data_IF_176199190429
#
_entry.id   IF_176199190429
#
_cell.length_a   1.000
_cell.length_b   1.000
_cell.length_c   1.000
_cell.angle_alpha   90.00
_cell.angle_beta   90.00
_cell.angle_gamma   90.00
#
_symmetry.space_group_name_H-M   'P 1'
#
loop_
_entity.id
_entity.type
_entity.pdbx_description
1 polymer ?
#
# COMPACT_ATOMS: atom_id res chain seq x y z
N UNK A 1 -21.24 22.24 -32.16
CA UNK A 1 -21.16 22.93 -31.36
C UNK A 1 -20.52 22.57 -30.43
N UNK A 2 -19.10 22.20 -29.76
CA UNK A 2 -19.00 21.86 -28.03
C UNK A 2 -19.37 23.23 -27.39
N UNK A 3 -20.04 23.03 -26.30
CA UNK A 3 -20.88 23.90 -25.15
C UNK A 3 -19.10 24.54 -24.82
N UNK A 4 -19.16 25.77 -25.17
CA UNK A 4 -17.42 26.10 -24.20
C UNK A 4 -17.79 26.12 -22.71
N UNK A 5 -17.29 25.95 -21.52
CA UNK A 5 -17.36 25.38 -20.28
C UNK A 5 -17.06 26.83 -19.95
N UNK A 6 -18.04 27.70 -19.18
CA UNK A 6 -18.31 29.27 -19.11
C UNK A 6 -17.23 29.31 -17.82
N UNK A 7 -16.69 30.16 -17.77
CA UNK A 7 -15.85 30.97 -16.62
C UNK A 7 -17.20 31.00 -15.23
N UNK A 8 -16.90 30.39 -13.82
CA UNK A 8 -17.99 30.90 -13.28
C UNK A 8 -17.11 31.82 -12.02
N UNK A 9 -16.30 31.92 -11.95
CA UNK A 9 -15.40 32.55 -11.15
C UNK A 9 -13.67 33.13 -11.12
N UNK A 10 -12.94 34.33 -10.87
CA UNK A 10 -11.35 34.22 -10.73
C UNK A 10 -11.48 34.17 -9.33
N UNK A 11 -10.36 33.62 -9.34
CA UNK A 11 -9.87 33.22 -7.72
C UNK A 11 -8.28 33.68 -8.07
N UNK A 12 -7.74 35.02 -6.70
CA UNK A 12 -5.95 35.19 -6.87
C UNK A 12 -5.48 35.05 -8.92
N UNK A 13 -6.50 35.64 -9.52
CA UNK A 13 -6.21 35.63 -10.99
C UNK A 13 -6.04 34.33 -11.94
N UNK A 14 -6.73 33.65 -11.51
CA UNK A 14 -7.32 32.45 -11.64
C UNK A 14 -8.43 31.62 -12.36
N UNK A 15 -8.49 31.60 -13.40
CA UNK A 15 -10.10 31.73 -13.75
C UNK A 15 -10.54 30.13 -13.39
N UNK A 16 -11.76 30.17 -12.79
CA UNK A 16 -12.17 28.90 -12.72
C UNK A 16 -13.47 28.36 -13.17
N UNK A 17 -13.73 26.89 -13.95
CA UNK A 17 -14.51 27.14 -14.72
C UNK A 17 -16.02 26.20 -14.23
N UNK A 18 -16.89 26.30 -14.85
CA UNK A 18 -18.58 25.86 -14.13
C UNK A 18 -18.34 24.20 -13.84
N UNK A 19 -17.00 23.43 -15.24
CA UNK A 19 -17.38 21.98 -14.91
C UNK A 19 -16.31 21.79 -13.62
N UNK A 20 -15.46 22.36 -13.35
CA UNK A 20 -14.85 22.16 -11.91
C UNK A 20 -15.59 22.57 -10.55
N UNK A 21 -16.12 23.50 -10.85
CA UNK A 21 -17.42 24.05 -9.43
C UNK A 21 -18.31 22.53 -9.36
N UNK A 22 -18.99 22.21 -10.72
CA UNK A 22 -20.17 21.54 -10.28
C UNK A 22 -19.26 19.69 -9.99
N UNK A 23 -18.24 19.53 -10.51
CA UNK A 23 -17.62 18.12 -10.07
C UNK A 23 -17.54 18.35 -8.86
N UNK A 24 -16.75 19.25 -8.11
CA UNK A 24 -16.58 19.17 -6.50
C UNK A 24 -17.74 19.29 -5.89
N UNK A 25 -18.23 19.92 -5.90
CA UNK A 25 -19.99 20.10 -5.77
C UNK A 25 -20.85 18.93 -5.60
N UNK A 26 -20.91 18.17 -6.67
CA UNK A 26 -21.96 16.94 -6.74
C UNK A 26 -21.35 16.14 -6.24
N UNK A 27 -20.06 15.86 -6.09
CA UNK A 27 -18.85 14.74 -5.45
C UNK A 27 -19.23 14.79 -4.09
N UNK A 28 -18.83 16.07 -3.36
CA UNK A 28 -19.13 16.16 -2.09
C UNK A 28 -20.62 15.77 -1.23
N UNK A 29 -21.59 16.53 -2.25
CA UNK A 29 -23.07 15.98 -1.90
C UNK A 29 -23.81 14.80 -2.32
N UNK A 30 -22.53 14.27 -3.19
CA UNK A 30 -23.00 12.57 -3.31
C UNK A 30 -22.53 11.51 -2.09
N UNK A 31 -21.77 11.93 -0.98
CA UNK A 31 -21.06 11.31 -0.25
C UNK A 31 -21.83 11.20 0.85
N UNK A 32 -22.44 9.63 1.27
CA UNK A 32 -23.18 9.25 2.61
C UNK A 32 -22.97 9.96 3.44
N UNK A 33 -23.31 10.49 4.30
CA UNK A 33 -22.64 10.79 6.18
C UNK A 33 -22.69 12.03 6.15
N UNK A 34 -22.28 12.95 5.13
CA UNK A 34 -21.76 14.53 4.81
C UNK A 34 -23.12 14.93 4.69
N UNK A 35 -23.57 16.15 5.65
CA UNK A 35 -24.51 17.50 5.61
C UNK A 35 -24.87 17.55 4.34
N UNK A 36 -25.55 17.75 3.20
CA UNK A 36 -25.70 18.13 2.14
C UNK A 36 -26.19 19.58 2.04
N UNK A 37 -25.07 20.00 1.38
CA UNK A 37 -25.02 21.94 1.13
C UNK A 37 -25.59 22.37 0.41
N UNK A 38 -26.41 23.82 0.51
CA UNK A 38 -27.23 24.22 -0.51
C UNK A 38 -25.67 25.05 -1.48
N UNK A 39 -26.14 25.06 -2.60
CA UNK A 39 -25.18 25.91 -3.83
C UNK A 39 -24.70 27.12 -3.21
N UNK A 40 -25.48 27.92 -2.40
CA UNK A 40 -24.63 29.27 -2.16
C UNK A 40 -24.10 29.26 -0.63
N UNK A 41 -24.30 27.87 0.45
CA UNK A 41 -23.60 27.48 1.05
C UNK A 41 -21.89 27.47 0.84
N UNK A 42 -22.54 26.42 -0.06
CA UNK A 42 -20.97 25.56 -0.62
C UNK A 42 -19.96 26.68 -1.37
N UNK A 43 -20.33 27.68 -2.14
CA UNK A 43 -20.02 28.72 -3.18
C UNK A 43 -18.85 29.15 -1.59
N UNK A 44 -19.28 29.75 -0.83
CA UNK A 44 -18.42 30.18 0.12
C UNK A 44 -17.04 29.19 0.72
N UNK A 45 -17.45 27.83 0.80
CA UNK A 45 -16.74 26.91 1.20
C UNK A 45 -15.25 26.78 0.52
N UNK A 46 -15.99 26.34 -1.04
CA UNK A 46 -15.26 26.72 -2.46
C UNK A 46 -14.03 27.82 -2.45
N UNK A 47 -14.94 28.98 -2.50
CA UNK A 47 -14.34 29.92 -2.37
C UNK A 47 -13.07 29.80 -1.24
N UNK A 48 -13.21 29.81 0.08
CA UNK A 48 -12.19 29.11 0.72
C UNK A 48 -11.04 28.20 0.50
N UNK A 49 -11.19 27.06 -0.14
CA UNK A 49 -11.02 26.22 -0.45
C UNK A 49 -9.71 26.61 -1.07
N UNK A 50 -10.04 27.37 -2.44
CA UNK A 50 -9.40 27.81 -3.60
C UNK A 50 -8.35 28.65 -3.11
N UNK A 51 -8.58 29.52 -2.09
CA UNK A 51 -7.95 30.62 -1.37
C UNK A 51 -6.74 30.18 -0.80
N UNK A 52 -7.34 28.97 0.00
CA UNK A 52 -6.06 27.90 0.69
C UNK A 52 -5.21 27.43 -0.56
N UNK A 53 -5.48 27.26 -1.37
CA UNK A 53 -4.32 26.29 -2.13
C UNK A 53 -3.72 27.40 -2.90
N UNK A 54 -4.66 28.48 -3.39
CA UNK A 54 -3.58 29.58 -3.59
C UNK A 54 -2.76 30.06 -3.00
N UNK A 55 -3.04 30.06 -1.45
CA UNK A 55 -1.64 30.54 -0.29
C UNK A 55 -0.98 29.61 -0.07
N UNK A 56 -0.84 27.93 -0.45
CA UNK A 56 0.27 26.98 -0.79
C UNK A 56 1.09 26.98 -1.88
N UNK A 57 0.45 27.49 -2.99
CA UNK A 57 1.28 27.77 -3.84
C UNK A 57 2.07 29.12 -4.14
N UNK A 58 1.59 30.03 -3.75
CA UNK A 58 2.35 31.08 -3.25
C UNK A 58 3.62 30.74 -2.24
N UNK A 59 3.36 30.07 -1.45
CA UNK A 59 4.63 29.47 -0.79
C UNK A 59 5.44 28.42 -1.23
N UNK A 60 4.94 28.22 -2.51
CA UNK A 60 6.06 27.05 -3.70
C UNK A 60 6.14 25.53 -3.00
N UNK A 61 4.83 25.34 -2.47
CA UNK A 61 4.81 24.43 -2.06
C UNK A 61 4.10 23.05 -2.94
N UNK A 62 3.73 23.64 -4.39
CA UNK A 62 3.70 22.57 -5.22
C UNK A 62 5.31 22.27 -6.07
N UNK A 63 5.91 22.94 -5.41
CA UNK A 63 7.96 23.30 -5.97
C UNK A 63 8.81 22.18 -5.77
N UNK A 64 8.61 21.49 -4.57
CA UNK A 64 9.16 20.76 -3.69
C UNK A 64 8.83 19.30 -4.58
N UNK A 65 10.71 18.91 -4.00
CA UNK A 65 10.63 17.76 -4.93
C UNK A 65 9.56 16.35 -4.58
N UNK A 66 9.44 16.24 -3.00
CA UNK A 66 8.13 15.51 -2.34
C UNK A 66 7.00 15.46 -3.08
N UNK A 67 6.22 16.25 -3.31
CA UNK A 67 5.19 17.19 -3.82
C UNK A 67 4.66 16.67 -5.24
N UNK A 68 5.77 16.69 -6.30
CA UNK A 68 5.98 16.54 -7.58
C UNK A 68 6.12 14.78 -7.77
N UNK A 69 7.16 14.47 -6.82
CA UNK A 69 7.33 12.63 -6.50
C UNK A 69 5.90 11.76 -6.28
N UNK A 70 4.79 12.60 -4.96
CA UNK A 70 3.69 12.38 -4.84
C UNK A 70 3.11 12.20 -5.94
N UNK A 71 2.40 13.64 -6.53
CA UNK A 71 1.46 13.65 -7.44
C UNK A 71 1.65 12.50 -8.49
N UNK A 72 3.25 12.36 -9.18
CA UNK A 72 3.19 12.09 -10.05
C UNK A 72 3.38 10.44 -9.87
N UNK A 73 3.51 10.10 -8.42
CA UNK A 73 3.00 8.26 -8.11
C UNK A 73 1.10 8.05 -8.27
N UNK A 74 0.37 9.41 -7.72
CA UNK A 74 -0.78 9.23 -7.91
C UNK A 74 -1.28 8.99 -9.46
N UNK A 75 -0.50 9.77 -10.02
CA UNK A 75 -0.96 9.96 -11.44
C UNK A 75 -0.46 8.67 -12.15
N UNK A 76 0.33 8.17 -12.02
CA UNK A 76 0.62 6.42 -12.18
C UNK A 76 -0.32 5.04 -12.29
N UNK A 77 -0.69 5.79 -10.44
CA UNK A 77 -1.84 4.62 -10.30
C UNK A 77 -3.13 5.06 -11.20
N UNK A 78 -3.78 5.99 -10.91
CA UNK A 78 -4.80 6.45 -11.89
C UNK A 78 -4.65 6.17 -13.15
N UNK A 79 -3.58 6.53 -13.74
CA UNK A 79 -3.13 6.41 -15.55
C UNK A 79 -3.35 4.78 -16.16
N UNK A 80 -3.52 3.74 -14.82
CA UNK A 80 -3.64 2.51 -15.43
C UNK A 80 -4.60 1.71 -15.91
N UNK A 81 -5.96 2.22 -15.35
CA UNK A 81 -7.20 1.94 -15.71
C UNK A 81 -7.53 2.27 -17.47
N UNK A 82 -7.01 3.63 -17.96
CA UNK A 82 -6.66 4.37 -19.35
C UNK A 82 -5.74 3.56 -19.84
N UNK A 83 -4.60 2.82 -19.41
CA UNK A 83 -3.42 1.91 -20.16
C UNK A 83 -3.68 0.71 -20.92
N UNK A 84 -5.22 0.28 -20.50
CA UNK A 84 -5.49 -1.24 -20.52
C UNK A 84 -6.73 -1.03 -20.88
N UNK A 85 -7.27 -2.13 -21.62
CA UNK A 85 -8.57 -2.56 -22.13
C UNK A 85 -8.79 -3.45 -21.47
N UNK A 86 -9.49 -3.19 -20.11
CA UNK A 86 -10.15 -4.29 -19.03
C UNK A 86 -10.76 -5.28 -20.02
N UNK A 87 -12.06 -4.90 -20.13
CA UNK A 87 -13.01 -5.90 -20.74
C UNK A 87 -12.90 -6.94 -21.37
N UNK A 88 -11.48 -6.53 -22.76
CA UNK A 88 -10.37 -7.35 -23.05
C UNK A 88 -9.64 -8.61 -22.26
N UNK A 89 -8.88 -7.78 -21.59
CA UNK A 89 -8.37 -8.71 -20.52
C UNK A 89 -8.99 -10.07 -19.62
N UNK A 90 -10.53 -8.89 -19.01
CA UNK A 90 -11.61 -10.05 -17.98
C UNK A 90 -12.23 -10.93 -19.41
N UNK A 91 -12.26 -10.99 -20.12
CA UNK A 91 -12.81 -11.73 -21.29
C UNK A 91 -11.60 -12.78 -21.74
N UNK A 92 -10.49 -12.45 -22.10
CA UNK A 92 -9.54 -13.24 -21.73
C UNK A 92 -9.34 -14.24 -20.89
N UNK A 93 -9.43 -13.42 -19.99
CA UNK A 93 -9.13 -14.07 -18.74
C UNK A 93 -10.11 -15.56 -18.49
N UNK A 94 -11.37 -15.35 -18.92
CA UNK A 94 -12.22 -15.79 -18.69
C UNK A 94 -12.97 -17.14 -19.92
N UNK A 95 -11.96 -17.02 -21.25
CA UNK A 95 -11.37 -17.91 -21.55
C UNK A 95 -10.37 -19.07 -21.23
N UNK A 96 -9.62 -18.38 -20.42
CA UNK A 96 -8.53 -19.27 -20.09
C UNK A 96 -9.20 -20.50 -18.55
N UNK A 97 -9.85 -19.72 -18.37
CA UNK A 97 -10.82 -20.24 -16.59
C UNK A 97 -11.72 -21.17 -17.21
N UNK A 98 -12.52 -20.86 -17.96
CA UNK A 98 -13.08 -22.05 -18.87
C UNK A 98 -12.58 -23.04 -19.49
N UNK A 99 -11.41 -22.89 -20.38
CA UNK A 99 -10.93 -23.88 -20.62
C UNK A 99 -9.61 -24.75 -19.82
N UNK A 100 -10.13 -23.99 -18.48
CA UNK A 100 -9.47 -25.00 -17.45
C UNK A 100 -9.92 -25.69 -17.05
N UNK A 101 -11.34 -25.48 -16.41
CA UNK A 101 -12.62 -26.41 -16.48
C UNK A 101 -12.72 -27.55 -17.14
N UNK A 102 -12.97 -26.88 -18.22
CA UNK A 102 -13.21 -28.31 -19.58
C UNK A 102 -12.24 -28.98 -19.60
N UNK A 103 -10.92 -28.77 -19.34
CA UNK A 103 -9.67 -29.70 -19.10
C UNK A 103 -9.58 -30.40 -17.92
N UNK A 104 -9.84 -30.22 -16.84
CA UNK A 104 -10.07 -30.71 -15.56
C UNK A 104 -8.64 -30.62 -15.19
N UNK A 105 -8.18 -29.36 -15.72
CA UNK A 105 -7.06 -28.56 -14.94
C UNK A 105 -6.87 -27.06 -14.16
N UNK A 106 -8.34 -26.96 -13.84
CA UNK A 106 -8.82 -26.06 -12.54
C UNK A 106 -8.53 -26.98 -10.98
N UNK A 107 -8.24 -25.40 -10.24
CA UNK A 107 -7.81 -25.65 -8.79
C UNK A 107 -6.70 -25.82 -8.38
N UNK A 108 -6.14 -26.57 -7.63
CA UNK A 108 -4.34 -27.05 -7.31
C UNK A 108 -4.55 -28.50 -7.04
N UNK A 109 -3.20 -29.25 -7.33
CA UNK A 109 -3.11 -30.15 -7.08
C UNK A 109 -1.56 -29.73 -6.07
N UNK A 110 -1.56 -31.31 -4.82
CA UNK A 110 -0.52 -30.81 -4.32
C UNK A 110 0.13 -32.58 -4.87
N UNK A 111 1.55 -32.07 -4.65
CA UNK A 111 2.61 -33.52 -5.47
C UNK A 111 2.97 -33.49 -4.17
N UNK A 112 4.08 -34.79 -3.92
CA UNK A 112 5.26 -35.12 -3.96
C UNK A 112 5.95 -35.84 -5.09
N UNK A 113 7.35 -35.57 -5.38
CA UNK A 113 8.06 -36.19 -6.64
C UNK A 113 9.32 -36.62 -6.05
N UNK A 114 10.06 -37.77 -7.00
CA UNK A 114 11.23 -38.21 -7.37
C UNK A 114 11.72 -37.71 -8.23
N UNK A 115 12.74 -36.23 -8.16
CA UNK A 115 13.38 -35.59 -9.31
C UNK A 115 14.49 -35.30 -9.20
N UNK A 116 15.13 -35.87 -10.44
CA UNK A 116 16.68 -35.68 -10.73
C UNK A 116 17.02 -34.16 -11.72
N UNK A 117 17.51 -33.39 -11.08
CA UNK A 117 18.03 -32.20 -12.05
C UNK A 117 19.29 -32.49 -12.71
N UNK A 118 18.76 -31.90 -14.41
CA UNK A 118 19.40 -32.40 -15.28
C UNK A 118 19.87 -30.48 -16.06
N UNK A 119 21.42 -30.78 -16.02
CA UNK A 119 22.01 -29.65 -16.27
C UNK A 119 21.15 -29.50 -17.68
N UNK A 120 21.04 -28.18 -19.19
CA UNK A 120 20.60 -27.62 -20.07
C UNK A 120 21.92 -28.67 -21.22
N UNK A 121 23.06 -28.64 -20.45
CA UNK A 121 24.36 -29.46 -21.11
C UNK A 121 24.61 -30.77 -21.06
N UNK A 122 23.46 -31.68 -20.50
CA UNK A 122 23.74 -32.47 -19.86
C UNK A 122 24.12 -33.24 -21.47
N UNK A 123 25.18 -34.34 -21.18
CA UNK A 123 25.18 -35.54 -22.29
C UNK A 123 24.60 -36.37 -22.24
N UNK A 124 24.03 -36.93 -23.79
CA UNK A 124 23.35 -38.12 -24.14
C UNK A 124 23.66 -39.43 -22.91
N UNK A 125 24.94 -39.58 -22.78
CA UNK A 125 25.11 -40.67 -21.79
C UNK A 125 24.35 -40.36 -20.41
N UNK A 126 24.62 -39.21 -19.94
CA UNK A 126 24.15 -39.11 -18.50
C UNK A 126 22.69 -39.04 -18.75
N UNK A 127 21.78 -38.08 -19.58
CA UNK A 127 20.02 -38.09 -20.09
C UNK A 127 19.87 -39.76 -20.13
N UNK A 128 20.80 -40.75 -21.03
CA UNK A 128 19.94 -42.04 -20.71
C UNK A 128 20.38 -42.92 -19.60
N UNK A 129 21.35 -42.53 -18.78
CA UNK A 129 21.32 -43.19 -17.54
C UNK A 129 20.68 -42.67 -16.68
N UNK A 130 20.05 -41.49 -16.34
CA UNK A 130 19.50 -41.45 -15.68
C UNK A 130 18.05 -41.42 -15.39
N UNK A 131 17.49 -41.69 -17.27
CA UNK A 131 16.23 -42.23 -17.52
C UNK A 131 16.00 -43.98 -17.12
N UNK A 132 16.81 -44.17 -17.37
CA UNK A 132 17.13 -45.65 -17.50
C UNK A 132 17.13 -45.91 -15.38
N UNK A 133 17.61 -45.14 -14.86
CA UNK A 133 16.77 -45.35 -13.49
C UNK A 133 15.74 -45.09 -13.35
N UNK A 134 15.56 -44.40 -13.33
CA UNK A 134 13.96 -43.70 -13.13
C UNK A 134 13.12 -44.27 -13.71
N UNK A 135 13.02 -44.98 -15.06
CA UNK A 135 12.24 -46.43 -15.04
C UNK A 135 12.61 -47.26 -14.46
N UNK A 136 13.35 -47.98 -13.51
CA UNK A 136 13.71 -48.75 -12.89
C UNK A 136 12.80 -48.47 -11.75
N UNK A 137 13.02 -47.23 -10.81
CA UNK A 137 12.30 -47.05 -9.67
C UNK A 137 11.12 -46.72 -9.81
N UNK A 138 10.58 -46.22 -11.46
CA UNK A 138 8.94 -46.50 -11.65
C UNK A 138 8.03 -47.99 -11.48
N UNK A 139 9.19 -48.86 -12.13
CA UNK A 139 8.94 -50.11 -12.65
C UNK A 139 9.03 -50.91 -10.80
N UNK A 140 10.14 -50.68 -9.90
CA UNK A 140 9.60 -51.10 -8.34
C UNK A 140 8.27 -50.81 -7.67
N UNK A 141 8.04 -49.25 -8.08
CA UNK A 141 7.31 -48.88 -7.42
C UNK A 141 5.95 -49.50 -7.86
N UNK A 142 5.83 -49.69 -9.14
CA UNK A 142 4.30 -50.31 -9.71
C UNK A 142 4.31 -51.98 -9.14
N UNK A 143 5.55 -52.52 -9.15
CA UNK A 143 5.44 -53.80 -8.47
C UNK A 143 5.19 -53.74 -7.07
N UNK A 144 4.75 -52.78 -6.29
CA UNK A 144 4.87 -52.69 -4.82
C UNK A 144 6.41 -53.36 -4.14
N UNK A 145 7.67 -53.28 -4.87
CA UNK A 145 9.24 -53.55 -4.12
C UNK A 145 9.88 -52.32 -3.67
N UNK A 146 9.03 -50.89 -4.11
CA UNK A 146 9.35 -50.00 -3.28
C UNK A 146 8.64 -49.01 -2.80
N UNK A 147 8.79 -47.83 -1.55
CA UNK A 147 7.80 -46.85 -1.31
C UNK A 147 8.06 -45.94 -1.84
N UNK A 148 7.33 -45.03 -2.53
CA UNK A 148 7.42 -44.15 -3.06
C UNK A 148 8.38 -42.90 -1.88
N UNK A 149 7.79 -42.78 -0.57
CA UNK A 149 8.21 -41.53 0.14
C UNK A 149 9.61 -41.63 0.71
N UNK A 150 10.54 -43.69 0.52
CA UNK A 150 11.54 -43.76 0.88
C UNK A 150 12.42 -43.68 -0.70
N UNK A 151 11.80 -43.65 -1.51
CA UNK A 151 12.23 -43.10 -2.82
C UNK A 151 12.40 -41.69 -2.81
N UNK A 152 11.60 -41.15 -2.19
CA UNK A 152 11.68 -39.44 -2.47
C UNK A 152 12.81 -38.74 -1.18
N UNK A 153 13.14 -39.98 -0.16
CA UNK A 153 14.26 -39.15 0.87
C UNK A 153 15.31 -39.60 0.48
N UNK A 154 15.49 -40.63 -0.41
CA UNK A 154 16.59 -41.67 -0.82
C UNK A 154 17.47 -40.77 -2.23
N UNK A 155 16.47 -40.50 -2.75
CA UNK A 155 17.01 -40.55 -4.30
C UNK A 155 16.47 -38.92 -5.25
N UNK A 156 15.07 -38.56 -4.74
CA UNK A 156 15.01 -36.97 -5.01
C UNK A 156 15.45 -35.77 -4.61
N UNK A 157 16.07 -35.27 -5.37
CA UNK A 157 16.78 -33.65 -5.96
C UNK A 157 15.96 -33.00 -4.17
N UNK A 158 15.07 -32.77 -5.04
CA UNK A 158 13.73 -31.97 -4.11
C UNK A 158 13.20 -33.25 -3.17
N UNK A 159 12.59 -32.71 -1.74
CA UNK A 159 11.94 -33.58 -0.86
C UNK A 159 11.08 -33.25 -0.06
N UNK A 160 10.31 -32.15 -0.97
CA UNK A 160 9.16 -31.33 -0.18
C UNK A 160 8.14 -31.20 -1.24
N UNK A 161 6.63 -31.67 -0.69
CA UNK A 161 5.59 -31.82 -1.06
C UNK A 161 5.38 -30.35 -1.67
N UNK A 162 4.49 -29.98 -2.56
CA UNK A 162 4.40 -28.74 -3.14
C UNK A 162 3.04 -28.67 -3.89
N UNK A 163 2.33 -27.40 -3.63
CA UNK A 163 1.15 -27.19 -4.26
C UNK A 163 1.34 -26.71 -5.96
N UNK A 164 0.80 -27.08 -6.81
CA UNK A 164 0.59 -26.63 -8.02
C UNK A 164 -0.17 -26.09 -8.55
N UNK A 165 -0.23 -24.86 -9.00
CA UNK A 165 -1.47 -24.20 -9.78
C UNK A 165 -1.18 -23.82 -11.21
N UNK A 166 -2.44 -23.74 -12.09
CA UNK A 166 -1.95 -23.49 -13.40
C UNK A 166 -1.39 -22.40 -13.86
N UNK A 167 -0.53 -22.51 -14.74
CA UNK A 167 0.63 -21.91 -15.13
C UNK A 167 1.91 -21.36 -14.24
N UNK A 168 2.05 -22.38 -13.48
CA UNK A 168 3.24 -22.41 -12.70
C UNK A 168 4.08 -22.89 -12.92
N UNK A 169 4.01 -24.19 -13.41
CA UNK A 169 5.36 -24.90 -13.43
C UNK A 169 5.57 -25.20 -15.12
N UNK A 170 6.28 -25.79 -15.60
CA UNK A 170 6.48 -25.88 -17.21
C UNK A 170 5.26 -27.09 -17.59
N UNK A 171 4.79 -26.59 -19.03
CA UNK A 171 3.63 -27.20 -19.82
C UNK A 171 3.73 -28.86 -18.94
N UNK A 172 5.08 -29.15 -19.57
CA UNK A 172 4.95 -30.85 -19.15
C UNK A 172 4.57 -31.67 -18.29
N UNK A 173 5.31 -30.56 -17.23
CA UNK A 173 4.49 -31.12 -15.79
C UNK A 173 3.02 -30.76 -15.44
N UNK A 174 2.64 -29.87 -15.59
CA UNK A 174 1.08 -29.60 -15.53
C UNK A 174 0.38 -30.22 -16.26
N UNK A 175 0.56 -30.77 -17.75
CA UNK A 175 -0.31 -31.31 -18.46
C UNK A 175 -0.08 -32.91 -17.97
N UNK A 176 0.69 -33.56 -17.17
CA UNK A 176 0.63 -34.71 -16.40
C UNK A 176 0.07 -34.46 -15.03
N UNK A 177 0.22 -33.96 -14.22
CA UNK A 177 -0.20 -33.69 -12.75
C UNK A 177 -1.65 -33.00 -12.51
N UNK A 178 -1.99 -32.90 -13.33
CA UNK A 178 -3.96 -31.78 -13.62
C UNK A 178 -4.78 -33.30 -14.26
N UNK A 179 -3.96 -33.96 -14.94
CA UNK A 179 -4.60 -35.66 -15.51
C UNK A 179 -4.78 -36.33 -14.34
N UNK A 180 -3.81 -36.90 -13.22
CA UNK A 180 -3.92 -37.70 -12.29
C UNK A 180 -4.66 -37.22 -10.88
N UNK A 181 -5.44 -38.28 -10.24
CA UNK A 181 -5.81 -38.44 -9.50
C UNK A 181 -5.15 -38.79 -8.24
N UNK A 182 -5.78 -38.24 -7.12
CA UNK A 182 -5.05 -38.43 -5.58
C UNK A 182 -4.59 -40.28 -5.53
N UNK A 183 -3.19 -40.05 -5.18
CA UNK A 183 -3.34 -41.52 -5.10
C UNK A 183 -1.81 -41.89 -6.57
N UNK A 184 -2.35 -41.60 -7.47
CA UNK A 184 -1.83 -42.08 -8.47
C UNK A 184 -0.49 -41.43 -8.72
N UNK A 185 0.63 -42.44 -9.57
CA UNK A 185 2.12 -42.22 -9.73
C UNK A 185 2.17 -42.20 -11.28
N UNK A 186 3.35 -40.93 -12.25
CA UNK A 186 2.99 -40.75 -13.05
C UNK A 186 4.58 -41.80 -13.54
N UNK A 187 4.36 -42.06 -14.62
CA UNK A 187 5.29 -42.39 -15.22
C UNK A 187 6.57 -41.26 -15.76
N UNK A 188 7.97 -41.73 -15.71
CA UNK A 188 9.11 -40.81 -15.75
C UNK A 188 8.75 -39.63 -17.12
N UNK A 189 8.88 -38.53 -16.70
CA UNK A 189 9.03 -37.44 -17.75
C UNK A 189 9.54 -36.19 -17.53
N UNK A 190 10.30 -35.49 -18.57
CA UNK A 190 11.17 -34.68 -18.69
C UNK A 190 10.65 -33.36 -18.64
N UNK A 191 11.31 -32.62 -17.93
CA UNK A 191 10.59 -30.88 -18.08
C UNK A 191 12.41 -30.27 -18.42
N UNK A 192 12.24 -28.87 -18.92
CA UNK A 192 13.48 -27.82 -18.76
C UNK A 192 14.09 -28.30 -17.41
N UNK A 193 14.13 -28.62 -16.27
CA UNK A 193 15.00 -28.73 -15.38
C UNK A 193 15.64 -29.88 -15.05
N UNK A 194 14.88 -31.17 -15.48
CA UNK A 194 15.27 -32.39 -15.39
C UNK A 194 13.99 -33.31 -15.39
N UNK A 195 14.11 -34.08 -15.23
CA UNK A 195 13.10 -36.11 -15.11
C UNK A 195 12.57 -36.02 -13.94
N UNK A 196 11.44 -36.55 -13.76
CA UNK A 196 10.46 -36.32 -13.04
C UNK A 196 9.27 -37.72 -12.45
N UNK A 197 9.36 -38.39 -11.64
CA UNK A 197 8.39 -39.55 -11.15
C UNK A 197 7.29 -38.54 -10.24
N UNK A 198 5.71 -38.37 -10.84
CA UNK A 198 5.13 -37.46 -9.52
C UNK A 198 4.32 -38.31 -8.49
N UNK A 199 3.96 -37.81 -7.88
CA UNK A 199 2.40 -38.60 -6.71
C UNK A 199 1.86 -37.51 -6.63
N UNK A 200 0.91 -37.76 -6.95
CA UNK A 200 -0.65 -36.89 -6.49
C UNK A 200 -0.99 -36.66 -5.32
N UNK A 201 -1.27 -35.88 -3.96
CA UNK A 201 -1.22 -36.44 -2.74
C UNK A 201 -2.79 -35.89 -2.56
N UNK A 202 -3.03 -34.86 -2.94
CA UNK A 202 -4.17 -33.97 -2.68
C UNK A 202 -4.79 -32.97 -3.77
N UNK A 203 -5.90 -32.41 -4.20
CA UNK A 203 -6.47 -32.05 -5.38
C UNK A 203 -7.69 -30.74 -4.02
N UNK A 204 -7.54 -29.36 -5.18
CA UNK A 204 -8.76 -28.18 -4.56
C UNK A 204 -9.19 -28.12 -6.20
N UNK A 205 -10.45 -27.66 -5.55
CA UNK A 205 -11.06 -26.88 -6.88
C UNK A 205 -11.12 -25.73 -7.20
N UNK A 206 -11.11 -25.22 -8.01
CA UNK A 206 -10.87 -24.10 -8.83
C UNK A 206 -12.06 -23.28 -7.54
N UNK A 207 -11.14 -22.28 -7.32
CA UNK A 207 -12.67 -20.74 -6.71
C UNK A 207 -13.15 -20.31 -8.24
N UNK A 208 -14.60 -19.41 -7.31
CA UNK A 208 -14.83 -18.78 -8.84
C UNK A 208 -14.33 -17.78 -9.28
N UNK A 209 -14.47 -17.29 -10.84
CA UNK A 209 -14.13 -16.55 -11.47
C UNK A 209 -13.64 -15.40 -10.91
N UNK A 210 -14.33 -14.53 -10.31
CA UNK A 210 -13.81 -13.40 -9.71
C UNK A 210 -13.17 -13.22 -8.61
N UNK A 211 -12.70 -14.36 -7.71
CA UNK A 211 -12.16 -14.80 -7.05
C UNK A 211 -10.70 -14.89 -7.24
N UNK A 212 -10.19 -15.57 -8.61
CA UNK A 212 -8.75 -16.12 -9.16
C UNK A 212 -8.93 -14.85 -10.95
N UNK A 213 -9.47 -14.09 -11.16
CA UNK A 213 -9.11 -13.08 -12.49
C UNK A 213 -8.43 -12.70 -12.17
N UNK A 214 -8.02 -11.86 -11.12
CA UNK A 214 -6.60 -10.98 -11.26
C UNK A 214 -5.61 -11.93 -11.32
N UNK A 215 -5.67 -13.18 -10.84
CA UNK A 215 -4.09 -14.25 -10.88
C UNK A 215 -4.16 -14.94 -12.56
N UNK A 216 -5.39 -14.85 -13.11
CA UNK A 216 -5.19 -15.47 -13.88
C UNK A 216 -4.59 -14.04 -15.28
N UNK A 217 -4.68 -13.12 -15.15
CA UNK A 217 -4.04 -12.03 -15.70
C UNK A 217 -2.86 -11.61 -15.55
N UNK A 218 -2.33 -11.85 -14.34
CA UNK A 218 -0.98 -11.47 -13.62
C UNK A 218 -0.15 -12.78 -14.61
N UNK A 219 -0.54 -13.99 -14.32
CA UNK A 219 0.48 -14.92 -14.82
C UNK A 219 0.25 -14.85 -16.34
N UNK A 220 -0.93 -14.62 -16.87
CA UNK A 220 -0.64 -14.33 -18.55
C UNK A 220 0.15 -13.25 -18.60
N UNK A 221 0.26 -12.26 -18.10
CA UNK A 221 0.81 -10.96 -18.44
C UNK A 221 2.65 -11.56 -17.91
N UNK A 222 2.83 -12.20 -17.08
CA UNK A 222 3.87 -12.90 -16.76
C UNK A 222 4.91 -13.66 -17.69
N UNK A 223 3.89 -14.41 -18.71
CA UNK A 223 3.92 -15.31 -19.59
C UNK A 223 4.59 -15.29 -21.13
N UNK A 224 3.28 -13.70 -21.33
CA UNK A 224 3.51 -13.45 -22.47
C UNK A 224 4.27 -11.75 -22.45
N UNK A 225 4.64 -11.19 -21.38
CA UNK A 225 5.05 -10.05 -21.10
C UNK A 225 4.15 -8.51 -21.57
N UNK A 226 2.79 -9.23 -21.25
CA UNK A 226 1.72 -8.09 -21.85
C UNK A 226 0.22 -9.02 -21.27
N UNK A 227 -0.58 -8.40 -20.96
CA UNK A 227 -2.06 -8.61 -21.02
C UNK A 227 -2.39 -8.30 -22.10
N UNK A 228 -3.73 -9.14 -22.57
CA UNK A 228 -4.60 -8.81 -23.85
C UNK A 228 -5.30 -7.57 -23.98
N UNK A 229 -5.33 -6.57 -22.78
CA UNK A 229 -6.18 -5.87 -22.99
C UNK A 229 -5.31 -4.92 -23.21
N UNK A 230 -3.93 -4.48 -22.82
CA UNK A 230 -2.87 -3.52 -23.28
C UNK A 230 -2.63 -3.66 -24.74
N UNK A 231 -2.76 -5.23 -24.91
CA UNK A 231 -2.66 -5.48 -26.60
C UNK A 231 -3.03 -4.70 -27.35
N UNK A 232 -4.30 -4.84 -26.85
CA UNK A 232 -5.48 -4.34 -27.98
C UNK A 232 -5.92 -2.61 -28.04
N UNK A 233 -5.28 -2.19 -26.72
CA UNK A 233 -5.61 -0.65 -26.65
C UNK A 233 -4.13 -0.51 -27.60
N UNK A 234 -3.34 -0.84 -27.40
CA UNK A 234 -2.00 -0.38 -28.20
C UNK A 234 -2.39 -0.39 -29.57
N UNK A 235 -3.23 -1.75 -30.54
CA UNK A 235 -3.25 -1.48 -31.12
C UNK A 235 -4.68 -0.43 -32.31
N UNK A 236 -5.32 0.10 -31.16
CA UNK A 236 -6.50 1.16 -31.37
C UNK A 236 -5.42 2.53 -31.47
N UNK A 237 -4.72 2.13 -30.66
CA UNK A 237 -3.72 3.89 -30.29
C UNK A 237 -2.93 4.19 -31.11
N UNK A 238 -2.51 3.18 -32.33
CA UNK A 238 -1.81 2.85 -33.43
C UNK A 238 -2.21 3.61 -34.04
N UNK A 239 -3.77 3.28 -34.30
CA UNK A 239 -4.85 3.36 -35.67
C UNK A 239 -4.87 5.08 -35.29
N UNK A 240 -5.46 5.78 -33.83
CA UNK A 240 -5.63 6.85 -33.27
C UNK A 240 -4.86 7.77 -33.78
N UNK A 241 -3.32 7.22 -33.55
CA UNK A 241 -2.20 8.84 -33.39
C UNK A 241 -1.63 8.30 -34.73
N UNK A 242 -1.88 7.71 -35.77
CA UNK A 242 -1.57 7.36 -37.25
C UNK A 242 -0.31 6.98 -36.79
N UNK A 243 0.13 5.87 -36.34
CA UNK A 243 1.20 4.85 -36.36
C UNK A 243 1.78 4.79 -37.95
N UNK A 244 2.91 5.07 -37.93
CA UNK A 244 3.20 4.97 -39.61
C UNK A 244 5.18 4.44 -39.37
N UNK A 245 4.58 3.25 -39.79
CA UNK A 245 6.55 2.58 -39.79
C UNK A 245 7.30 3.08 -41.05
N UNK A 246 8.72 3.18 -40.52
CA UNK A 246 9.45 3.56 -41.58
C UNK A 246 10.43 1.79 -41.89
N UNK A 247 9.92 1.63 -42.98
CA UNK A 247 10.43 0.30 -43.09
C UNK A 247 12.40 0.14 -43.23
N UNK A 248 12.49 1.61 -43.91
CA UNK A 248 14.27 1.26 -44.17
C UNK A 248 14.87 1.42 -43.06
N UNK A 249 14.43 2.13 -41.79
CA UNK A 249 15.05 1.97 -40.54
C UNK A 249 14.88 0.94 -39.86
N UNK A 250 13.52 -0.15 -39.82
CA UNK A 250 13.40 -0.99 -39.47
C UNK A 250 14.30 -2.00 -39.55
N UNK A 251 14.11 -2.29 -41.06
CA UNK A 251 15.12 -3.43 -41.48
C UNK A 251 16.46 -3.57 -41.43
N UNK A 252 17.01 -2.13 -41.19
CA UNK A 252 18.51 -1.68 -41.34
C UNK A 252 18.72 -1.99 -39.87
N UNK A 253 17.79 -1.70 -38.47
CA UNK A 253 17.83 -1.89 -37.32
C UNK A 253 17.65 -3.75 -37.15
N UNK A 254 16.79 -4.33 -37.92
CA UNK A 254 16.36 -5.85 -37.44
C UNK A 254 18.11 -6.77 -38.25
N UNK A 255 18.89 -5.88 -39.36
CA UNK A 255 19.91 -6.85 -40.00
C UNK A 255 21.65 -6.05 -39.29
N UNK A 256 21.31 -5.05 -38.49
CA UNK A 256 22.54 -4.59 -38.09
C UNK A 256 22.76 -4.76 -36.79
N UNK A 257 21.58 -4.60 -36.27
CA UNK A 257 21.63 -4.58 -34.61
C UNK A 257 21.21 -3.16 -34.32
N UNK A 258 21.62 -2.27 -35.13
CA UNK A 258 21.68 -0.79 -34.44
C UNK A 258 21.30 -0.27 -35.96
N UNK A 259 20.74 1.69 -35.94
CA UNK A 259 20.60 2.24 -36.79
C UNK A 259 20.12 3.77 -36.07
N UNK A 260 20.92 4.76 -36.83
CA UNK A 260 20.24 6.40 -36.36
C UNK A 260 19.19 6.55 -37.52
N UNK A 261 18.52 5.98 -38.27
CA UNK A 261 17.09 6.21 -38.84
C UNK A 261 16.11 6.21 -38.00
N UNK A 262 15.03 6.80 -38.69
CA UNK A 262 13.51 6.74 -37.89
C UNK A 262 13.32 5.24 -38.14
N UNK A 263 12.46 5.12 -36.93
CA UNK A 263 12.05 3.40 -37.24
C UNK A 263 10.83 3.72 -37.36
N UNK A 264 9.72 4.80 -37.01
CA UNK A 264 8.58 5.30 -37.35
C UNK A 264 8.10 6.19 -37.02
N UNK A 265 6.78 6.78 -37.46
CA UNK A 265 6.10 8.16 -36.32
C UNK A 265 4.88 8.10 -35.51
N UNK A 266 4.56 8.50 -34.50
CA UNK A 266 3.60 8.56 -34.12
C UNK A 266 2.73 10.08 -33.35
N UNK A 267 1.81 10.39 -33.85
CA UNK A 267 1.14 11.88 -33.64
C UNK A 267 2.47 12.43 -34.23
N UNK A 268 2.48 12.41 -35.28
CA UNK A 268 3.33 13.42 -35.65
C UNK A 268 4.80 13.52 -35.22
N UNK A 269 5.31 12.83 -34.41
CA UNK A 269 6.55 12.64 -33.23
C UNK A 269 7.32 11.92 -34.12
N UNK A 270 8.76 11.64 -34.15
CA UNK A 270 9.59 10.92 -35.04
C UNK A 270 10.54 10.27 -33.78
N UNK A 271 10.51 8.58 -34.09
CA UNK A 271 11.27 7.57 -33.10
C UNK A 271 12.13 6.85 -33.57
N UNK A 272 13.46 7.29 -33.08
CA UNK A 272 14.71 7.11 -34.14
C UNK A 272 15.52 5.86 -33.45
N UNK A 273 15.94 5.33 -34.03
CA UNK A 273 17.28 4.07 -33.61
C UNK A 273 18.10 4.32 -32.23
N UNK A 274 18.74 5.59 -32.25
CA UNK A 274 19.26 6.10 -31.14
C UNK A 274 18.26 6.03 -29.90
N UNK A 275 16.80 6.47 -29.74
CA UNK A 275 16.03 6.33 -29.15
C UNK A 275 15.66 4.38 -28.26
N UNK A 276 15.49 4.00 -29.82
CA UNK A 276 15.40 2.40 -29.50
C UNK A 276 16.36 1.64 -28.62
N UNK A 277 17.95 2.23 -28.90
CA UNK A 277 19.09 1.77 -28.44
C UNK A 277 19.06 2.27 -26.58
N UNK A 278 18.67 3.32 -26.50
CA UNK A 278 18.97 3.63 -24.93
C UNK A 278 17.72 3.11 -23.98
N UNK A 279 16.17 2.35 -24.91
CA UNK A 279 15.23 1.42 -24.43
C UNK A 279 15.97 -0.01 -24.34
N UNK A 280 16.37 -0.67 -25.37
CA UNK A 280 17.29 -1.63 -25.56
C UNK A 280 18.24 -2.16 -24.52
N UNK A 281 18.96 -1.12 -23.77
CA UNK A 281 19.86 -0.91 -22.85
C UNK A 281 19.11 -2.10 -21.50
N UNK A 282 17.89 -1.43 -21.07
CA UNK A 282 17.37 -1.66 -20.00
C UNK A 282 16.65 -2.50 -19.89
N UNK A 283 16.45 -3.06 -21.57
CA UNK A 283 15.59 -4.37 -21.76
C UNK A 283 16.17 -5.39 -22.37
N UNK A 284 17.23 -6.38 -21.88
CA UNK A 284 18.22 -7.31 -22.56
C UNK A 284 17.33 -8.25 -23.20
N UNK A 285 16.70 -8.11 -24.30
CA UNK A 285 15.86 -9.40 -24.71
C UNK A 285 16.53 -9.82 -26.61
N UNK A 286 15.81 -10.70 -27.25
CA UNK A 286 16.30 -10.62 -28.75
C UNK A 286 15.54 -9.21 -29.56
N UNK A 287 16.33 -8.93 -30.55
CA UNK A 287 15.91 -7.58 -31.37
C UNK A 287 15.01 -7.12 -31.35
N UNK A 288 14.04 -8.60 -31.61
CA UNK A 288 12.61 -8.42 -32.46
C UNK A 288 11.03 -8.11 -31.05
N UNK A 289 11.96 -8.82 -29.93
CA UNK A 289 11.37 -8.68 -28.96
C UNK A 289 11.12 -6.85 -28.44
N UNK A 290 12.38 -6.91 -28.52
CA UNK A 290 13.07 -5.35 -28.04
C UNK A 290 12.69 -4.08 -29.03
N UNK A 291 11.98 -4.46 -29.77
CA UNK A 291 11.57 -3.47 -31.42
C UNK A 291 9.75 -3.29 -30.61
N UNK A 292 9.50 -4.69 -30.82
CA UNK A 292 8.03 -4.65 -30.66
C UNK A 292 7.75 -3.97 -29.03
N UNK A 293 8.70 -4.05 -27.71
CA UNK A 293 8.50 -3.50 -26.92
C UNK A 293 8.70 -1.91 -26.71
N UNK A 294 9.50 -2.05 -27.74
CA UNK A 294 9.77 -0.20 -27.64
C UNK A 294 8.33 0.68 -28.51
N UNK A 295 8.03 -0.30 -29.34
CA UNK A 295 6.68 0.68 -29.97
C UNK A 295 5.62 0.50 -29.42
N UNK A 296 5.31 -0.48 -28.34
CA UNK A 296 4.36 -0.68 -27.27
C UNK A 296 4.59 0.20 -26.20
N UNK A 297 5.59 0.44 -25.72
CA UNK A 297 6.20 1.23 -24.56
C UNK A 297 5.45 3.29 -25.43
N UNK A 298 6.28 3.15 -26.17
CA UNK A 298 6.21 4.74 -27.00
C UNK A 298 5.05 4.88 -27.17
N UNK A 299 3.72 4.15 -27.93
CA UNK A 299 2.13 4.12 -27.55
C UNK A 299 1.73 4.43 -26.40
N UNK A 300 2.36 4.14 -25.35
CA UNK A 300 1.69 4.07 -23.96
C UNK A 300 2.30 5.45 -23.92
N UNK A 301 3.49 5.69 -24.07
CA UNK A 301 3.99 6.84 -22.93
C UNK A 301 3.56 8.36 -24.06
N UNK A 302 3.03 7.91 -25.03
CA UNK A 302 2.35 9.23 -25.78
C UNK A 302 0.76 9.20 -25.55
N UNK A 303 0.43 8.11 -24.79
CA UNK A 303 -0.98 8.28 -24.79
C UNK A 303 -1.48 9.04 -23.07
N UNK A 304 -0.42 8.15 -22.27
CA UNK A 304 -0.28 8.86 -21.00
C UNK A 304 0.58 10.56 -20.98
N UNK A 305 1.15 10.75 -21.87
CA UNK A 305 1.17 11.98 -22.05
C UNK A 305 0.38 13.19 -22.42
N UNK A 306 -0.82 12.48 -22.63
CA UNK A 306 -2.12 12.92 -23.01
C UNK A 306 -3.64 13.19 -22.31
N UNK A 307 -3.53 12.22 -21.14
CA UNK A 307 -4.57 11.92 -20.53
C UNK A 307 -5.15 12.84 -19.71
N UNK A 308 -4.68 14.28 -19.50
CA UNK A 308 -5.87 14.96 -19.03
C UNK A 308 -6.08 15.93 -19.75
N UNK A 309 -5.60 15.84 -21.15
CA UNK A 309 -6.30 16.57 -22.65
C UNK A 309 -7.56 15.79 -23.06
N UNK A 310 -7.48 14.75 -22.93
CA UNK A 310 -8.06 13.59 -23.50
C UNK A 310 -9.20 12.88 -22.97
N UNK A 311 -9.11 12.99 -21.33
CA UNK A 311 -10.00 12.40 -20.64
C UNK A 311 -10.30 13.91 -19.42
N UNK A 312 -11.54 14.31 -19.27
CA UNK A 312 -11.90 15.38 -18.08
C UNK A 312 -12.05 14.91 -17.37
N UNK A 313 -12.41 13.56 -17.08
CA UNK A 313 -12.59 13.18 -15.59
C UNK A 313 -11.19 12.85 -15.05
N UNK A 314 -10.23 12.40 -15.77
CA UNK A 314 -8.88 12.16 -15.10
C UNK A 314 -8.20 13.43 -14.95
N UNK A 315 -8.10 14.22 -15.83
CA UNK A 315 -7.61 16.09 -15.50
C UNK A 315 -8.24 16.36 -14.36
N UNK A 316 -9.86 16.09 -14.04
CA UNK A 316 -10.45 16.36 -12.53
C UNK A 316 -9.82 15.83 -11.82
N UNK A 317 -9.95 14.48 -11.71
CA UNK A 317 -9.24 13.75 -10.39
C UNK A 317 -7.81 13.87 -9.99
N UNK A 318 -6.92 14.12 -11.49
CA UNK A 318 -5.49 14.75 -11.01
C UNK A 318 -6.22 16.39 -10.21
N UNK A 319 -6.49 17.50 -10.75
CA UNK A 319 -6.45 18.19 -9.93
C UNK A 319 -6.88 18.49 -8.62
N UNK A 320 -8.13 17.54 -8.22
CA UNK A 320 -8.78 17.46 -6.71
C UNK A 320 -7.71 17.11 -6.13
N UNK A 321 -6.48 15.94 -6.25
CA UNK A 321 -5.74 15.36 -5.91
C UNK A 321 -4.81 16.16 -5.36
N UNK A 322 -4.09 17.19 -6.86
CA UNK A 322 -3.06 17.69 -6.33
C UNK A 322 -3.54 19.18 -5.67
N UNK A 323 -5.09 20.10 -5.57
CA UNK A 323 -5.69 20.85 -4.62
C UNK A 323 -5.81 20.22 -3.38
N UNK A 324 -5.96 18.87 -2.91
CA UNK A 324 -6.56 18.61 -1.83
C UNK A 324 -4.77 18.24 -0.96
N UNK A 325 -3.56 17.51 -1.56
CA UNK A 325 -2.05 18.11 -1.35
C UNK A 325 -1.78 19.52 -0.82
N UNK A 326 -2.09 20.42 -1.27
CA UNK A 326 -2.24 21.48 -1.00
C UNK A 326 -2.91 22.49 0.05
N UNK A 327 -3.96 21.68 0.12
CA UNK A 327 -4.85 22.08 1.36
C UNK A 327 -4.04 21.64 2.63
N UNK A 328 -3.74 20.27 2.27
CA UNK A 328 -3.01 19.82 3.54
C UNK A 328 -1.85 20.28 3.98
N UNK A 329 -1.45 20.57 3.05
CA UNK A 329 0.47 20.88 3.49
C UNK A 329 -0.02 22.45 3.86
N UNK A 330 -0.82 23.73 3.37
CA UNK A 330 -0.83 24.43 3.86
C UNK A 330 -1.93 24.83 5.38
N UNK A 331 -2.57 23.79 5.75
CA UNK A 331 -3.11 23.57 6.57
C UNK A 331 -2.26 22.64 8.37
N UNK A 332 -1.65 21.82 7.31
CA UNK A 332 -0.82 21.32 8.45
C UNK A 332 0.63 22.56 8.85
N UNK A 333 0.79 23.13 8.05
CA UNK A 333 1.99 24.10 8.43
C UNK A 333 1.60 25.48 9.28
N UNK A 334 -0.02 26.04 8.63
CA UNK A 334 -0.42 27.17 9.33
C UNK A 334 -0.84 26.72 10.61
N UNK A 335 -1.88 26.08 10.54
CA UNK A 335 -2.47 25.32 11.70
C UNK A 335 -1.87 24.42 12.75
N UNK A 336 -1.83 23.19 12.15
CA UNK A 336 -1.50 21.89 12.89
C UNK A 336 -0.25 21.73 13.99
N UNK A 337 0.95 22.35 13.13
CA UNK A 337 2.03 22.62 13.46
C UNK A 337 2.12 23.86 14.29
N UNK A 338 1.53 25.05 14.30
CA UNK A 338 1.66 26.06 14.55
C UNK A 338 0.88 25.67 16.16
N UNK A 339 -0.26 25.83 15.96
CA UNK A 339 -0.94 25.93 16.84
C UNK A 339 -0.79 25.00 18.41
N UNK A 340 -0.19 23.91 18.51
CA UNK A 340 0.43 22.84 19.46
C UNK A 340 1.99 23.88 19.96
N UNK A 341 2.19 25.14 19.28
CA UNK A 341 3.61 25.41 19.86
C UNK A 341 3.38 27.49 20.31
N UNK A 342 1.82 27.47 19.80
CA UNK A 342 1.01 29.00 20.53
C UNK A 342 0.87 28.51 21.60
N UNK A 343 1.16 28.80 22.88
CA UNK A 343 0.94 28.67 24.42
C UNK A 343 0.19 29.99 24.55
N UNK A 344 0.62 31.38 24.50
CA UNK A 344 -0.07 32.58 24.18
C UNK A 344 -1.48 32.47 23.91
N UNK A 345 -1.52 31.91 22.72
CA UNK A 345 -2.60 31.69 21.75
C UNK A 345 -3.96 30.76 22.64
N UNK A 346 -3.01 29.80 22.67
CA UNK A 346 -4.37 28.56 23.51
C UNK A 346 -4.55 28.99 24.97
N UNK A 347 -3.59 30.00 25.87
CA UNK A 347 -4.18 30.44 26.57
C UNK A 347 -5.29 31.52 26.73
N UNK A 348 -5.06 32.61 25.75
CA UNK A 348 -6.06 33.31 25.62
C UNK A 348 -7.66 32.71 24.70
N UNK A 349 -7.34 31.79 24.13
CA UNK A 349 -8.44 31.00 23.79
C UNK A 349 -9.15 30.75 24.87
N UNK A 350 -8.64 29.51 25.39
CA UNK A 350 -9.01 28.89 26.58
C UNK A 350 -9.96 30.10 27.45
N UNK A 351 -9.30 30.95 27.80
CA UNK A 351 -9.33 32.13 29.04
C UNK A 351 -10.71 32.52 28.67
N UNK A 352 -11.48 32.86 26.76
CA UNK A 352 -12.27 33.49 26.56
C UNK A 352 -13.71 32.36 26.28
N UNK A 353 -13.21 30.83 26.13
CA UNK A 353 -13.55 29.78 26.28
C UNK A 353 -14.25 28.85 27.34
N UNK A 354 -13.55 29.46 28.83
CA UNK A 354 -13.65 28.47 29.58
C UNK A 354 -14.71 28.19 29.90
N UNK A 355 -15.92 28.43 29.51
CA UNK A 355 -17.22 28.09 29.89
C UNK A 355 -17.60 27.06 28.96
N UNK A 356 -16.94 26.38 28.29
CA UNK A 356 -17.14 25.58 26.90
C UNK A 356 -16.71 24.06 27.50
N UNK A 357 -15.54 24.21 27.89
CA UNK A 357 -14.77 23.21 28.87
C UNK A 357 -15.11 23.03 30.64
N UNK A 358 -15.75 21.81 30.46
CA UNK A 358 -15.97 21.03 31.09
C UNK A 358 -16.25 19.79 31.59
N UNK A 359 -15.77 19.32 32.66
CA UNK A 359 -15.82 17.91 33.21
C UNK A 359 -17.00 17.36 34.04
N UNK A 360 -17.20 16.49 33.81
CA UNK A 360 -18.69 15.80 34.24
C UNK A 360 -18.41 15.20 35.60
N UNK A 361 -17.33 15.43 36.09
CA UNK A 361 -17.13 14.52 37.42
C UNK A 361 -15.73 15.71 37.44
N UNK A 362 -15.42 15.91 39.26
CA UNK A 362 -14.47 16.69 39.46
C UNK A 362 -13.15 15.35 39.35
N UNK A 363 -11.84 16.39 39.25
CA UNK A 363 -10.47 15.83 38.87
C UNK A 363 -9.73 15.90 40.20
N UNK A 364 -8.68 15.33 40.61
CA UNK A 364 -7.72 15.86 41.64
C UNK A 364 -6.91 15.46 41.17
N UNK A 365 -5.73 17.26 41.42
CA UNK A 365 -5.17 17.79 40.95
C UNK A 365 -4.08 17.86 42.02
N UNK A 366 -2.65 17.07 41.84
CA UNK A 366 -1.49 17.36 42.73
C UNK A 366 -0.58 15.52 42.44
N UNK A 367 -0.06 14.86 43.65
CA UNK A 367 0.68 14.18 44.03
C UNK A 367 0.18 13.17 44.73
N UNK A 368 0.37 11.67 44.83
CA UNK A 368 0.07 10.79 45.31
C UNK A 368 1.82 10.30 45.79
N UNK A 369 1.67 10.40 47.15
CA UNK A 369 2.91 9.50 47.41
C UNK A 369 3.20 8.33 48.13
N UNK A 370 3.79 7.33 47.68
CA UNK A 370 3.74 6.08 48.47
C UNK A 370 5.69 6.03 49.39
N UNK A 371 5.62 6.12 50.56
CA UNK A 371 6.85 5.78 51.00
C UNK A 371 6.77 4.53 52.19
N UNK A 372 8.16 4.34 52.12
CA UNK A 372 9.03 3.02 52.75
C UNK A 372 8.31 2.68 54.16
N UNK A 373 8.25 4.59 54.80
CA UNK A 373 7.60 4.43 56.17
C UNK A 373 6.68 6.02 56.21
N UNK A 374 5.72 5.57 57.35
CA UNK A 374 5.14 6.96 57.71
C UNK A 374 5.61 8.39 57.62
N UNK A 375 7.00 8.21 58.68
CA UNK A 375 7.94 9.09 59.04
C UNK A 375 8.01 9.74 57.52
N UNK A 376 8.48 9.09 56.98
CA UNK A 376 9.54 9.34 55.13
C UNK A 376 7.69 10.41 54.50
N UNK A 377 6.76 9.37 54.01
CA UNK A 377 5.89 10.11 53.89
C UNK A 377 5.51 11.77 54.49
N UNK A 378 5.41 11.93 56.16
CA UNK A 378 5.23 13.07 56.33
C UNK A 378 6.62 14.37 56.16
N UNK A 379 7.33 13.82 55.69
CA UNK A 379 8.40 14.39 55.58
C UNK A 379 8.65 15.20 54.55
N UNK A 380 8.41 13.96 53.39
CA UNK A 380 8.11 13.87 51.85
C UNK A 380 7.10 15.24 51.96
N UNK A 381 5.76 15.16 52.33
CA UNK A 381 4.77 16.17 52.25
C UNK A 381 4.83 17.68 52.98
N UNK A 382 5.77 17.67 53.89
CA UNK A 382 6.55 18.78 54.21
C UNK A 382 7.45 19.75 53.81
N UNK A 383 8.25 18.55 52.70
CA UNK A 383 9.32 18.97 52.04
C UNK A 383 8.42 19.88 50.90
N UNK A 384 7.36 19.31 50.08
CA UNK A 384 6.77 19.47 48.56
C UNK A 384 5.76 20.36 49.29
N UNK A 385 5.31 20.66 50.13
CA UNK A 385 4.43 22.04 50.24
C UNK A 385 4.93 23.35 50.28
N UNK A 386 6.49 23.15 50.65
CA UNK A 386 7.45 24.42 50.43
C UNK A 386 7.95 25.10 49.15
N UNK A 387 7.67 23.73 48.46
CA UNK A 387 7.93 24.14 46.70
C UNK A 387 7.12 24.20 45.81
N UNK A 388 7.29 25.08 44.83
CA UNK A 388 6.37 24.87 43.46
C UNK A 388 6.22 23.08 43.08
N UNK A 389 4.88 23.04 42.58
CA UNK A 389 4.61 21.87 41.89
C UNK A 389 5.68 21.54 40.97
N UNK A 390 5.93 22.06 39.99
CA UNK A 390 7.34 21.72 38.96
C UNK A 390 8.94 20.73 40.03
N UNK A 391 8.85 21.45 40.69
CA UNK A 391 10.27 21.03 41.65
C UNK A 391 9.68 19.74 42.72
N UNK A 392 8.62 19.17 42.68
CA UNK A 392 7.77 17.87 43.25
C UNK A 392 8.88 17.00 43.26
N UNK A 393 9.06 16.17 41.86
CA UNK A 393 9.57 15.45 41.51
C UNK A 393 10.97 15.06 41.57
N UNK A 394 11.52 16.24 41.33
CA UNK A 394 13.04 16.90 41.90
C UNK A 394 13.11 16.08 43.11
N UNK A 395 12.66 17.32 44.12
CA UNK A 395 12.71 16.87 45.50
C UNK A 395 12.88 15.65 46.56
N UNK A 396 11.83 15.30 45.49
CA UNK A 396 11.67 13.72 46.11
C UNK A 396 13.02 12.80 45.81
N UNK A 397 13.18 13.28 44.21
CA UNK A 397 14.53 12.02 43.82
C UNK A 397 15.72 12.51 44.09
N UNK A 398 16.01 13.77 44.75
CA UNK A 398 17.45 14.45 44.89
C UNK A 398 17.30 13.91 46.78
N UNK A 399 16.51 14.21 47.64
CA UNK A 399 16.28 14.33 48.80
C UNK A 399 16.14 13.04 49.47
N UNK A 400 15.21 11.86 48.84
CA UNK A 400 14.49 10.75 49.28
C UNK A 400 14.95 9.49 48.83
N UNK A 401 15.22 10.05 47.65
CA UNK A 401 16.02 8.59 46.45
C UNK A 401 17.30 8.57 45.77
N UNK A 402 17.86 9.21 46.55
CA UNK A 402 19.36 9.49 45.92
C UNK A 402 20.29 8.32 46.22
N UNK A 403 20.14 7.68 47.36
CA UNK A 403 20.84 6.32 47.61
C UNK A 403 20.41 5.05 47.55
N UNK A 404 18.83 5.37 48.08
CA UNK A 404 17.73 3.97 47.78
C UNK A 404 16.44 4.58 47.44
N UNK A 405 15.47 4.11 46.82
CA UNK A 405 14.37 4.33 46.50
C UNK A 405 13.74 4.52 48.26
N UNK A 406 13.12 5.15 48.74
CA UNK A 406 12.53 4.80 49.82
C UNK A 406 10.80 5.56 49.21
N UNK A 407 10.43 6.63 48.20
CA UNK A 407 9.21 7.11 47.93
C UNK A 407 8.97 6.78 46.24
N UNK A 408 7.78 6.39 46.13
CA UNK A 408 7.45 6.66 44.94
C UNK A 408 6.16 7.55 44.94
N UNK A 409 6.28 8.00 43.81
CA UNK A 409 5.22 9.08 43.52
C UNK A 409 5.10 9.14 42.03
N UNK A 410 3.36 9.63 41.73
CA UNK A 410 2.57 10.15 40.86
C UNK A 410 2.27 11.10 41.31
N UNK A 411 2.53 12.45 39.77
CA UNK A 411 2.04 13.76 39.84
C UNK A 411 0.99 13.70 38.62
N UNK A 412 0.01 14.53 38.68
CA UNK A 412 -0.43 14.60 37.77
C UNK A 412 -2.28 14.99 38.22
N UNK A 413 -3.20 15.17 36.84
CA UNK A 413 -4.19 15.76 36.87
C UNK A 413 -5.07 14.22 37.32
N UNK A 414 -5.83 13.59 38.06
CA UNK A 414 -6.41 12.32 37.75
C UNK A 414 -7.99 12.37 37.87
N UNK A 415 -8.25 11.64 36.67
CA UNK A 415 -10.13 11.75 36.57
C UNK A 415 -10.34 10.44 37.86
N UNK A 416 -11.52 10.08 37.88
CA UNK A 416 -12.38 8.49 38.26
C UNK A 416 -11.51 7.39 37.84
N UNK A 417 -11.06 6.46 38.08
CA UNK A 417 -10.35 5.46 37.28
C UNK A 417 -8.93 5.71 36.56
N UNK A 418 -8.04 6.95 36.55
CA UNK A 418 -6.59 6.76 36.18
C UNK A 418 -5.96 6.42 37.30
N UNK A 419 -6.25 6.28 38.81
CA UNK A 419 -5.03 5.99 40.31
C UNK A 419 -6.16 5.21 40.93
N UNK A 420 -6.22 3.87 41.40
CA UNK A 420 -6.63 3.33 42.23
C UNK A 420 -6.46 4.15 43.68
N UNK A 421 -5.58 4.67 44.24
CA UNK A 421 -5.21 5.05 45.43
C UNK A 421 -5.96 6.63 45.49
N UNK A 422 -6.13 7.25 44.93
CA UNK A 422 -6.97 8.64 44.30
C UNK A 422 -8.62 7.83 44.43
N UNK A 423 -9.06 7.01 43.94
CA UNK A 423 -10.51 6.69 43.61
C UNK A 423 -10.78 6.12 44.79
N UNK A 424 -9.82 5.61 45.91
CA UNK A 424 -9.82 5.07 47.31
C UNK A 424 -9.98 6.49 48.30
N UNK A 425 -8.48 7.33 48.08
CA UNK A 425 -9.13 8.31 49.35
C UNK A 425 -9.94 9.67 49.09
N UNK A 426 -9.17 10.10 47.81
CA UNK A 426 -9.70 11.02 47.51
C UNK A 426 -11.75 11.50 46.74
N UNK A 427 -11.82 10.15 46.05
CA UNK A 427 -13.23 9.76 45.77
C UNK A 427 -14.21 8.57 45.97
N UNK A 428 -13.32 8.27 47.19
CA UNK A 428 -14.71 7.21 48.05
C UNK A 428 -15.35 6.19 47.38
N UNK A 429 -14.62 5.59 46.03
CA UNK A 429 -15.03 4.22 45.31
C UNK A 429 -14.75 2.89 45.35
N UNK A 430 -13.35 2.89 45.39
CA UNK A 430 -12.42 1.49 45.57
C UNK A 430 -11.68 1.65 46.42
N UNK A 431 -11.55 0.48 47.00
CA UNK A 431 -10.25 0.35 48.05
C UNK A 431 -9.21 -0.40 47.32
N UNK A 432 -8.06 0.71 47.73
CA UNK A 432 -6.77 0.03 47.52
C UNK A 432 -5.56 -0.71 48.43
N UNK A 433 -5.20 -1.75 47.58
CA UNK A 433 -4.11 -2.38 48.41
C UNK A 433 -2.87 -1.83 48.70
N UNK A 434 -2.22 -1.71 49.86
CA UNK A 434 -0.67 -1.17 50.16
C UNK A 434 0.09 -1.92 49.28
N UNK A 435 1.10 -1.03 48.68
CA UNK A 435 2.44 -0.99 47.96
C UNK A 435 3.31 -2.00 49.37
N UNK A 436 3.79 -3.12 48.84
CA UNK A 436 4.42 -3.84 49.85
C UNK A 436 5.56 -3.60 50.56
N UNK A 437 6.40 -2.79 49.10
CA UNK A 437 7.57 -1.69 49.61
C UNK A 437 7.18 -0.55 50.26
N UNK A 438 6.09 -0.11 49.72
CA UNK A 438 5.90 1.66 50.49
C UNK A 438 4.64 1.19 50.57
N UNK A 439 3.96 1.02 52.02
CA UNK A 439 2.67 0.64 52.23
C UNK A 439 1.98 1.89 52.64
N UNK A 440 2.85 2.90 53.02
CA UNK A 440 1.99 4.49 53.34
C UNK A 440 1.62 5.25 52.38
N UNK A 441 0.79 5.77 52.20
CA UNK A 441 0.29 6.43 50.84
C UNK A 441 -0.05 8.02 51.43
N UNK A 442 0.05 8.65 51.01
CA UNK A 442 -0.04 10.11 51.16
C UNK A 442 -0.23 11.23 50.07
N UNK A 443 -1.43 12.01 50.19
CA UNK A 443 -1.53 12.91 48.99
C UNK A 443 -1.20 14.42 49.46
N UNK A 444 -0.83 14.90 48.31
CA UNK A 444 -0.74 16.64 48.62
C UNK A 444 -1.29 17.09 47.45
N UNK A 445 -2.46 18.10 46.94
CA UNK A 445 -2.56 18.30 46.30
C UNK A 445 -4.58 19.07 46.70
N UNK A 446 -5.37 19.00 45.64
CA UNK A 446 -6.89 19.47 45.57
C UNK A 446 -7.78 18.89 44.61
N UNK A 447 -8.83 19.08 45.40
CA UNK A 447 -9.74 18.82 43.74
C UNK A 447 -10.56 19.37 43.45
N UNK A 448 -10.22 19.69 41.92
CA UNK A 448 -10.82 20.64 41.62
C UNK A 448 -12.16 20.71 40.42
N UNK A 449 -13.09 21.22 40.26
CA UNK A 449 -14.88 21.10 39.33
C UNK A 449 -14.57 21.13 37.92
N UNK A 450 -13.45 21.90 37.39
CA UNK A 450 -13.25 22.05 36.38
C UNK A 450 -11.62 22.46 35.77
N UNK A 451 -11.38 22.70 34.66
CA UNK A 451 -10.16 23.25 34.34
C UNK A 451 -9.79 24.37 34.82
N UNK A 452 -8.74 24.99 34.93
CA UNK A 452 -8.17 26.01 36.04
C UNK A 452 -7.44 26.53 34.68
N UNK A 453 -7.10 25.50 33.52
CA UNK A 453 -5.57 26.31 32.68
C UNK A 453 -6.12 25.95 31.31
N UNK A 454 -5.25 26.07 30.45
CA UNK A 454 -5.69 25.22 29.32
C UNK A 454 -4.74 24.20 29.20
N UNK A 455 -3.74 23.89 29.62
CA UNK A 455 -3.09 22.71 29.85
C UNK A 455 -3.50 21.43 29.88
N UNK A 456 -4.68 21.80 31.03
CA UNK A 456 -5.70 20.40 31.55
C UNK A 456 -6.74 20.06 30.47
N UNK A 457 -6.85 21.17 29.50
CA UNK A 457 -7.83 20.94 28.15
C UNK A 457 -6.72 20.65 26.79
N UNK A 458 -5.88 20.82 27.04
CA UNK A 458 -4.63 20.75 25.15
C UNK A 458 -5.34 20.02 24.26
N UNK A 459 -5.58 19.01 25.08
CA UNK A 459 -6.28 17.77 23.70
C UNK A 459 -7.54 18.17 23.35
N UNK A 460 -8.41 19.09 24.05
CA UNK A 460 -9.51 19.31 23.32
C UNK A 460 -9.49 20.65 22.90
N UNK A 461 -8.33 21.55 22.80
CA UNK A 461 -8.24 22.54 22.21
C UNK A 461 -8.06 22.67 21.05
#
# INVERSE_FOLDING_TARGET
FAQQDPMLMRINGKDILRSEFEYIYNKNNALSGIEQKTLNEYVDLFVNFKLKVAAAEAMGSDTTRAFREELEGYRRQLAKTYLTDETVSELAARQIYDKMKANQRAGQVRVSHIFKSLPQTATSHLLRTTETRMDSLYTALQNGQADFDACVRNFSDEKKSFWVSWLQMPAEFEDTVFKMKPGEISRPFFTPQGIHIVKVLERKDILPFEDVKDEIIRRQTRRHGMDKGTESLVEKLKKEYQYTPDKVGMDELLAKGQTEKKLFTLGGREYTGQMFANFAIAHPQGIQRQLKGFIMKSVLDYEYSRLEQKYPEFRMLMQEYRDGMLLFEISNREIWERVPSDEVGMAAYFDKHRSDYHWKNPHYKGIVIHSATKRIGKQVRKLLKSLPEEEWQDAIRLTFNAKKQQVQAEQGLFALGDNIYVDDEIFKKEKAEPIPSFPFTTFLGEKIKGPESYQEVRGLL
#
